data_IF_490788598704
#
_entry.id   IF_490788598704
#
_cell.length_a   1.000
_cell.length_b   1.000
_cell.length_c   1.000
_cell.angle_alpha   90.00
_cell.angle_beta   90.00
_cell.angle_gamma   90.00
#
_symmetry.space_group_name_H-M   'P 1'
#
loop_
_entity.id
_entity.type
_entity.pdbx_description
1 polymer ?
#
# COMPACT_ATOMS: atom_id res chain seq x y z
N UNK A 1 9.86 12.09 -2.02
CA UNK A 1 9.31 10.59 -2.02
C UNK A 1 6.98 10.91 -2.22
N UNK A 2 6.80 10.00 -2.82
CA UNK A 2 5.12 10.45 -2.96
C UNK A 2 5.08 8.57 -2.16
N UNK A 3 4.15 8.72 -1.38
CA UNK A 3 3.62 7.91 -0.67
C UNK A 3 2.19 7.07 -1.12
N UNK A 4 2.22 6.01 -1.68
CA UNK A 4 0.97 5.56 -1.79
C UNK A 4 -0.23 4.96 -0.95
N UNK A 5 -1.21 4.97 -0.47
CA UNK A 5 -1.99 4.38 0.41
C UNK A 5 -3.18 3.97 0.44
N UNK A 6 -3.70 2.92 -0.01
CA UNK A 6 -4.76 2.20 -0.59
C UNK A 6 -6.00 2.42 0.53
N UNK A 7 -5.72 2.45 1.71
CA UNK A 7 -6.52 2.56 3.04
C UNK A 7 -6.27 2.64 4.25
N UNK A 8 -6.39 4.19 4.68
CA UNK A 8 -5.90 4.91 6.11
C UNK A 8 -6.74 4.53 7.15
N UNK A 9 -6.33 3.77 7.94
CA UNK A 9 -7.61 4.16 9.63
C UNK A 9 -6.20 5.00 10.84
N UNK A 10 -6.99 5.26 11.49
CA UNK A 10 -5.99 6.16 12.50
C UNK A 10 -6.20 4.86 13.86
N UNK A 11 -7.53 5.14 14.09
CA UNK A 11 -8.54 4.21 15.04
C UNK A 11 -9.35 2.95 15.20
N UNK A 12 -9.17 2.47 13.77
CA UNK A 12 -9.97 1.07 12.81
C UNK A 12 -9.57 0.57 12.71
N UNK A 13 -9.47 -0.63 11.78
CA UNK A 13 -9.14 -1.44 11.03
C UNK A 13 -8.85 -1.38 9.50
N UNK A 14 -7.81 -0.82 8.41
CA UNK A 14 -7.63 -0.86 7.73
C UNK A 14 -7.59 -2.24 6.58
N UNK A 15 -8.39 -3.00 6.59
CA UNK A 15 -8.83 -4.55 6.26
C UNK A 15 -9.35 -4.76 5.11
N UNK A 16 -8.48 -5.18 3.91
CA UNK A 16 -9.25 -5.81 2.53
C UNK A 16 -8.99 -4.76 1.33
N UNK A 17 -8.30 -4.03 1.69
CA UNK A 17 -7.91 -2.62 0.45
C UNK A 17 -6.87 -3.54 -0.79
N UNK A 18 -7.09 -2.73 -1.94
CA UNK A 18 -6.32 -3.31 -3.22
C UNK A 18 -5.47 -2.40 -3.55
N UNK A 19 -4.32 -2.23 -3.97
CA UNK A 19 -3.99 -1.32 -4.38
C UNK A 19 -3.38 -2.57 -6.18
N UNK A 20 -3.96 -1.74 -7.10
CA UNK A 20 -3.19 -2.11 -8.38
C UNK A 20 -2.49 -1.15 -9.44
N UNK A 21 -1.28 -1.47 -9.72
CA UNK A 21 -0.13 -1.03 -10.28
C UNK A 21 0.02 -1.47 -11.86
N UNK A 22 -0.62 -1.08 -13.10
CA UNK A 22 -0.12 -1.38 -14.18
C UNK A 22 0.94 -0.78 -14.66
N UNK A 23 1.83 0.12 -13.92
CA UNK A 23 3.14 0.91 -14.81
C UNK A 23 3.28 2.19 -13.75
N UNK A 24 4.37 2.68 -14.32
CA UNK A 24 4.56 4.25 -14.04
C UNK A 24 5.80 4.21 -13.19
N UNK A 25 6.16 5.16 -12.24
CA UNK A 25 7.71 4.92 -12.04
C UNK A 25 6.96 5.52 -10.24
N UNK A 26 7.32 4.39 -9.55
CA UNK A 26 7.08 4.62 -7.65
C UNK A 26 8.77 5.03 -6.69
N UNK A 27 8.53 6.05 -6.17
CA UNK A 27 9.95 6.40 -5.53
C UNK A 27 9.78 6.63 -3.90
N UNK A 28 8.45 6.03 -3.88
CA UNK A 28 8.49 6.25 -2.32
C UNK A 28 7.35 5.10 -1.52
N UNK A 29 6.83 4.58 -0.82
CA UNK A 29 6.10 4.01 -0.02
C UNK A 29 4.62 3.45 -0.53
N UNK A 30 4.51 2.33 -0.79
CA UNK A 30 3.35 1.69 -1.04
C UNK A 30 2.73 0.88 0.28
N UNK A 31 1.43 1.28 0.86
CA UNK A 31 0.93 0.48 1.52
C UNK A 31 -0.86 0.20 1.01
N UNK A 32 -0.66 -1.12 1.02
CA UNK A 32 -2.20 -1.61 0.58
C UNK A 32 -3.53 -0.81 1.71
N UNK A 33 -2.84 -1.32 3.04
CA UNK A 33 -3.34 -0.94 4.29
C UNK A 33 -2.88 -0.11 5.40
N UNK A 34 -3.20 1.15 5.73
CA UNK A 34 -2.22 1.36 6.97
C UNK A 34 -3.41 1.72 7.99
N UNK A 35 -2.83 1.57 9.27
CA UNK A 35 -3.77 1.50 10.48
C UNK A 35 -2.80 2.04 11.72
N UNK A 36 -3.01 3.00 12.63
CA UNK A 36 -2.46 3.41 13.95
C UNK A 36 -2.41 2.79 15.01
N UNK A 37 -3.71 2.47 15.21
CA UNK A 37 -4.14 1.57 16.44
C UNK A 37 -5.45 0.17 16.30
N UNK A 38 -5.17 0.23 14.62
CA UNK A 38 -6.24 -0.95 14.27
C UNK A 38 -5.34 -2.22 14.10
N UNK A 39 -5.98 -2.93 13.27
CA UNK A 39 -5.62 -4.08 12.30
C UNK A 39 -5.39 -3.61 10.69
N UNK A 40 -4.57 -3.93 10.05
CA UNK A 40 -4.13 -3.71 8.68
C UNK A 40 -4.13 -5.45 7.92
N UNK A 41 -5.50 -5.90 7.88
CA UNK A 41 -5.24 -7.50 7.78
C UNK A 41 -5.86 -7.39 6.11
N UNK A 42 -5.70 -8.79 5.62
CA UNK A 42 -6.06 -9.28 3.85
C UNK A 42 -5.98 -8.24 2.71
N UNK A 43 -4.71 -7.42 3.12
CA UNK A 43 -4.36 -5.81 1.81
C UNK A 43 -3.93 -6.60 0.90
N UNK A 44 -4.41 -6.14 -0.19
CA UNK A 44 -3.74 -6.73 -1.74
C UNK A 44 -2.98 -5.68 -2.38
N UNK A 45 -1.48 -5.70 -2.94
CA UNK A 45 -0.49 -4.99 -3.66
C UNK A 45 -0.62 -5.83 -5.21
N UNK A 46 -1.27 -5.58 -5.95
CA UNK A 46 -1.47 -5.85 -7.29
C UNK A 46 0.09 -5.37 -8.34
N UNK A 47 0.88 -5.70 -8.53
CA UNK A 47 2.15 -5.09 -9.99
C UNK A 47 1.97 -5.58 -11.38
N UNK A 48 1.44 -5.03 -12.35
CA UNK A 48 0.94 -5.73 -13.58
C UNK A 48 1.94 -4.39 -14.70
N UNK A 49 2.26 -4.83 -15.49
CA UNK A 49 3.15 -3.67 -16.62
C UNK A 49 4.17 -3.45 -16.72
N UNK A 50 4.92 -4.06 -15.89
CA UNK A 50 6.40 -3.55 -15.27
C UNK A 50 6.29 -2.14 -14.56
N UNK A 51 5.81 -2.26 -13.37
CA UNK A 51 5.63 -0.58 -12.74
C UNK A 51 7.68 -0.86 -12.32
N UNK A 52 8.20 0.53 -12.36
CA UNK A 52 9.49 1.03 -11.67
C UNK A 52 9.46 1.52 -10.59
N UNK A 53 9.82 0.17 -9.41
CA UNK A 53 10.41 0.68 -8.20
C UNK A 53 11.83 0.72 -7.81
N UNK A 54 11.91 1.77 -7.69
CA UNK A 54 13.38 2.43 -7.21
C UNK A 54 13.63 2.30 -6.46
N UNK A 55 12.60 2.64 -5.34
CA UNK A 55 12.62 2.59 -3.62
C UNK A 55 11.14 1.88 -2.99
N UNK A 56 10.23 1.33 -3.76
CA UNK A 56 9.30 1.12 -3.34
C UNK A 56 9.30 0.17 -1.82
N UNK A 57 9.15 0.30 -0.77
CA UNK A 57 8.75 -0.40 0.83
C UNK A 57 7.23 -1.12 0.17
N UNK A 58 6.66 -2.12 -0.15
CA UNK A 58 5.49 -2.80 0.00
C UNK A 58 5.19 -3.39 1.62
N UNK A 59 4.68 -2.32 2.33
CA UNK A 59 3.84 -3.18 3.80
C UNK A 59 2.26 -3.31 3.37
N UNK A 60 1.80 -4.39 4.31
CA UNK A 60 0.57 -4.80 5.36
C UNK A 60 1.17 -4.28 6.49
N UNK A 61 1.27 -2.71 6.96
CA UNK A 61 1.67 -2.53 8.34
C UNK A 61 0.49 -2.33 9.38
N UNK A 62 0.61 -3.38 10.23
CA UNK A 62 -0.12 -3.78 11.51
C UNK A 62 0.50 -2.80 12.60
#
# INVERSE_FOLDING_TARGET
>A
MATLVGGLSVNGDATGNRISLSGGEVTGNIFAGYTASGNATSNTITLSGNPNLIMATLRGRE
#
